data_IF_717737040302
#
_entry.id   IF_717737040302
#
_cell.length_a   1.000
_cell.length_b   1.000
_cell.length_c   1.000
_cell.angle_alpha   90.00
_cell.angle_beta   90.00
_cell.angle_gamma   90.00
#
_symmetry.space_group_name_H-M   'P 1'
#
loop_
_entity.id
_entity.type
_entity.pdbx_description
1 polymer ?
#
# COMPACT_ATOMS: atom_id res chain seq x y z
N UNK A 1 -52.16 -0.35 -23.71
CA UNK A 1 -52.21 -0.71 -22.25
C UNK A 1 -51.30 -0.73 -21.25
N UNK A 2 -51.27 -0.56 -20.39
CA UNK A 2 -50.07 -0.43 -18.98
C UNK A 2 -50.33 -1.58 -18.20
N UNK A 3 -49.32 -2.48 -18.69
CA UNK A 3 -49.07 -3.49 -17.46
C UNK A 3 -48.18 -4.08 -16.48
N UNK A 4 -47.86 -2.80 -16.28
CA UNK A 4 -46.86 -2.53 -15.22
C UNK A 4 -46.81 -3.28 -14.13
N UNK A 5 -45.86 -3.66 -13.20
CA UNK A 5 -46.19 -4.72 -11.98
C UNK A 5 -45.67 -4.67 -11.32
N UNK A 6 -44.95 -5.16 -10.37
CA UNK A 6 -43.82 -5.29 -8.82
C UNK A 6 -42.67 -5.51 -9.96
N UNK A 7 -42.36 -6.12 -10.86
CA UNK A 7 -41.62 -6.53 -11.77
C UNK A 7 -41.01 -5.62 -12.62
N UNK A 8 -41.83 -4.73 -12.97
CA UNK A 8 -41.52 -3.82 -13.91
C UNK A 8 -42.23 -2.73 -14.48
N UNK A 9 -41.87 -1.64 -15.28
CA UNK A 9 -42.79 -1.20 -16.16
C UNK A 9 -42.32 -1.95 -17.63
N UNK A 10 -44.15 -2.01 -17.79
CA UNK A 10 -44.27 -2.80 -19.07
C UNK A 10 -45.49 -1.88 -19.96
N UNK A 11 -44.89 -1.18 -20.99
CA UNK A 11 -46.20 -0.64 -21.94
C UNK A 11 -46.76 -1.84 -23.10
N UNK A 12 -47.52 -1.73 -23.07
CA UNK A 12 -47.82 -2.63 -24.58
C UNK A 12 -48.94 -1.88 -25.92
N UNK A 13 -48.23 -1.42 -27.04
CA UNK A 13 -48.92 -1.04 -28.38
C UNK A 13 -49.45 -2.58 -28.96
N UNK A 14 -50.83 -2.20 -29.30
CA UNK A 14 -51.27 -3.17 -30.24
C UNK A 14 -51.66 -2.26 -31.46
N UNK A 15 -51.00 -2.86 -32.57
CA UNK A 15 -50.88 -2.28 -33.80
C UNK A 15 -51.90 -2.87 -34.40
N UNK A 16 -52.77 -1.92 -35.67
CA UNK A 16 -53.49 -2.67 -36.37
C UNK A 16 -52.53 -3.83 -37.73
N UNK A 17 -53.60 -4.59 -37.84
CA UNK A 17 -53.01 -5.08 -39.10
C UNK A 17 -52.12 -4.68 -40.51
N UNK A 18 -52.21 -3.57 -40.57
CA UNK A 18 -51.91 -3.25 -42.06
C UNK A 18 -50.47 -2.38 -41.70
N UNK A 19 -50.70 -2.41 -40.32
CA UNK A 19 -49.10 -1.59 -39.89
C UNK A 19 -47.96 -2.25 -40.02
N UNK A 20 -46.95 -1.81 -40.24
CA UNK A 20 -45.75 -1.95 -40.11
C UNK A 20 -44.76 -1.66 -38.27
N UNK A 21 -44.72 -2.81 -37.57
CA UNK A 21 -44.28 -2.56 -35.88
C UNK A 21 -43.06 -1.49 -36.47
N UNK A 22 -42.24 -1.67 -37.22
CA UNK A 22 -40.58 -1.05 -36.88
C UNK A 22 -41.08 0.95 -37.55
N UNK A 23 -41.71 0.79 -38.31
CA UNK A 23 -41.88 2.59 -38.64
C UNK A 23 -42.74 3.00 -37.26
N UNK A 24 -43.81 2.27 -37.00
CA UNK A 24 -44.47 2.69 -35.47
C UNK A 24 -43.19 3.24 -34.57
N UNK A 25 -42.01 2.21 -34.51
CA UNK A 25 -41.34 1.69 -33.19
C UNK A 25 -40.43 3.46 -33.77
N UNK A 26 -40.07 3.31 -34.64
CA UNK A 26 -39.13 4.37 -34.99
C UNK A 26 -39.69 5.63 -34.89
N UNK A 27 -41.18 5.85 -35.28
CA UNK A 27 -41.83 7.27 -35.10
C UNK A 27 -41.78 7.42 -33.52
N UNK A 28 -42.18 6.42 -32.74
CA UNK A 28 -42.19 6.76 -31.31
C UNK A 28 -40.82 7.35 -30.61
N UNK A 29 -39.57 6.49 -31.17
CA UNK A 29 -38.40 7.02 -30.14
C UNK A 29 -38.05 8.43 -31.04
N UNK A 30 -38.61 8.34 -32.61
CA UNK A 30 -38.08 10.26 -32.92
C UNK A 30 -39.20 11.25 -32.17
N UNK A 31 -40.77 10.83 -31.90
CA UNK A 31 -41.48 11.64 -31.24
C UNK A 31 -41.88 11.72 -29.93
N UNK A 32 -41.13 11.08 -29.00
CA UNK A 32 -41.64 10.76 -27.80
C UNK A 32 -40.38 10.58 -27.11
N UNK A 33 -40.07 10.50 -25.63
CA UNK A 33 -39.07 10.17 -25.14
C UNK A 33 -38.42 9.05 -24.53
N UNK A 34 -39.21 7.73 -25.64
CA UNK A 34 -39.02 6.41 -24.99
C UNK A 34 -37.33 6.00 -25.59
N UNK A 35 -36.96 6.84 -26.55
CA UNK A 35 -35.32 7.03 -26.93
C UNK A 35 -34.82 8.02 -25.82
N UNK A 36 -33.95 8.13 -25.06
CA UNK A 36 -33.29 9.47 -24.60
C UNK A 36 -31.95 9.20 -24.60
N UNK A 37 -30.96 10.23 -24.86
CA UNK A 37 -29.84 10.39 -24.65
C UNK A 37 -29.26 10.37 -22.96
N UNK A 38 -27.93 9.61 -22.99
CA UNK A 38 -27.81 10.16 -21.29
C UNK A 38 -26.10 10.40 -21.49
N UNK A 39 -25.74 12.09 -21.34
CA UNK A 39 -24.95 12.42 -21.70
C UNK A 39 -23.63 11.81 -19.53
N UNK A 40 -22.96 11.33 -20.03
CA UNK A 40 -21.84 11.59 -18.87
C UNK A 40 -20.75 12.30 -18.81
N UNK A 41 -20.90 13.19 -17.67
CA UNK A 41 -19.99 14.72 -17.80
C UNK A 41 -18.86 13.73 -16.49
N UNK A 42 -17.81 13.20 -16.84
CA UNK A 42 -16.97 12.68 -15.69
C UNK A 42 -15.52 13.70 -16.10
N UNK A 43 -16.02 14.72 -14.54
CA UNK A 43 -14.96 15.49 -14.18
C UNK A 43 -14.02 15.21 -13.01
N UNK A 44 -13.13 15.36 -13.33
CA UNK A 44 -11.83 14.60 -11.88
C UNK A 44 -10.56 15.83 -11.96
N UNK A 45 -10.47 15.59 -11.13
CA UNK A 45 -8.59 16.13 -10.88
C UNK A 45 -8.20 15.25 -11.16
N UNK A 46 -6.46 15.44 -11.81
CA UNK A 46 -5.56 14.76 -12.53
C UNK A 46 -4.42 15.36 -11.84
N UNK A 47 -3.25 15.06 -12.06
CA UNK A 47 -1.85 15.44 -11.34
C UNK A 47 -1.59 15.72 -9.83
N UNK A 48 -1.85 14.93 -9.03
CA UNK A 48 -2.09 14.79 -8.05
C UNK A 48 -3.01 16.19 -7.27
N UNK A 49 -4.37 15.80 -8.18
CA UNK A 49 -5.71 16.87 -7.80
C UNK A 49 -5.26 18.36 -7.99
N UNK A 50 -4.47 18.70 -8.83
CA UNK A 50 -4.00 20.14 -9.12
C UNK A 50 -4.65 20.70 -10.26
N UNK A 51 -5.30 19.53 -11.35
CA UNK A 51 -5.81 20.17 -12.85
C UNK A 51 -7.15 19.56 -12.83
N UNK A 52 -8.50 20.14 -12.86
CA UNK A 52 -9.37 19.66 -13.12
C UNK A 52 -9.21 19.27 -14.43
N UNK A 53 -10.45 18.18 -15.24
CA UNK A 53 -10.30 18.00 -16.29
C UNK A 53 -11.29 17.14 -16.73
N UNK A 54 -12.13 17.04 -17.70
CA UNK A 54 -13.13 16.37 -18.58
C UNK A 54 -12.56 15.32 -18.77
N UNK A 55 -12.57 13.23 -18.32
CA UNK A 55 -12.23 12.47 -18.95
C UNK A 55 -12.72 11.43 -19.36
N UNK A 56 -12.71 10.97 -20.30
CA UNK A 56 -13.15 9.17 -20.58
C UNK A 56 -12.99 8.16 -19.55
N UNK A 57 -13.96 7.24 -20.01
CA UNK A 57 -13.65 6.30 -18.70
C UNK A 57 -12.07 5.42 -18.98
N UNK A 58 -11.99 5.56 -19.86
CA UNK A 58 -10.44 4.89 -20.41
C UNK A 58 -9.32 5.68 -19.20
N UNK A 59 -9.42 6.84 -19.65
CA UNK A 59 -8.46 7.51 -18.72
C UNK A 59 -8.34 7.80 -17.42
N UNK A 60 -9.85 7.57 -16.84
CA UNK A 60 -9.94 7.72 -15.36
C UNK A 60 -9.29 6.33 -14.93
N UNK A 61 -9.23 5.20 -15.36
CA UNK A 61 -8.74 3.91 -15.36
C UNK A 61 -7.18 3.66 -15.50
N UNK A 62 -6.65 4.76 -16.42
CA UNK A 62 -4.91 5.11 -16.60
C UNK A 62 -4.74 5.39 -15.51
N UNK A 63 -5.39 6.44 -15.23
CA UNK A 63 -5.44 7.91 -13.96
C UNK A 63 -4.93 6.86 -12.27
N UNK A 64 -6.21 6.45 -12.18
CA UNK A 64 -6.27 5.24 -11.18
C UNK A 64 -5.33 4.63 -11.07
N UNK A 65 -4.79 3.54 -12.09
CA UNK A 65 -3.37 2.80 -12.02
C UNK A 65 -2.39 3.71 -11.53
N UNK A 66 -2.14 4.12 -12.35
CA UNK A 66 -1.13 5.63 -12.05
C UNK A 66 -0.83 5.82 -10.52
N UNK A 67 -1.93 5.90 -10.10
CA UNK A 67 -1.76 6.52 -8.70
C UNK A 67 -1.86 5.35 -7.87
N UNK A 68 -2.09 4.24 -7.64
CA UNK A 68 -2.26 2.70 -7.18
C UNK A 68 -0.42 2.81 -7.41
N UNK A 69 -0.18 2.87 -8.53
CA UNK A 69 1.43 2.32 -8.40
C UNK A 69 2.47 3.21 -7.59
N UNK A 70 1.84 4.60 -7.66
CA UNK A 70 2.91 5.63 -6.88
C UNK A 70 2.17 5.33 -5.39
N UNK A 71 1.03 5.10 -4.93
CA UNK A 71 0.87 4.36 -3.57
C UNK A 71 1.72 3.44 -3.20
N UNK A 72 1.61 2.32 -4.07
CA UNK A 72 2.61 1.05 -3.41
C UNK A 72 3.89 1.44 -3.30
N UNK A 73 4.85 2.12 -4.31
CA UNK A 73 5.84 2.43 -4.17
C UNK A 73 6.80 3.31 -2.97
N UNK A 74 5.57 4.52 -2.94
CA UNK A 74 5.68 4.98 -1.41
C UNK A 74 5.39 4.71 -0.11
N UNK A 75 4.76 3.56 -0.03
CA UNK A 75 4.21 2.82 1.08
C UNK A 75 5.67 1.66 1.37
N UNK A 76 6.02 1.04 0.41
CA UNK A 76 7.09 -0.07 0.55
C UNK A 76 8.71 0.81 0.45
N UNK A 77 9.05 2.05 0.44
CA UNK A 77 9.72 3.07 0.70
C UNK A 77 9.77 3.41 1.87
N UNK A 78 8.69 3.57 2.24
CA UNK A 78 8.66 3.66 3.91
C UNK A 78 8.60 2.38 4.78
N UNK A 79 8.33 1.35 4.35
CA UNK A 79 8.68 -0.10 4.98
C UNK A 79 9.52 -0.44 4.94
N UNK A 80 10.36 -0.27 3.71
CA UNK A 80 11.45 -0.58 3.50
C UNK A 80 12.46 0.23 4.57
N UNK A 81 12.59 1.53 4.65
CA UNK A 81 13.10 2.45 5.57
C UNK A 81 12.94 1.47 7.12
N UNK A 82 11.69 1.49 7.65
CA UNK A 82 11.46 1.45 8.84
C UNK A 82 11.95 0.10 8.97
N UNK A 83 12.37 -0.91 8.31
CA UNK A 83 13.02 -2.02 7.99
C UNK A 83 14.53 -2.11 8.58
N UNK A 84 14.87 -1.48 7.65
CA UNK A 84 16.27 -0.98 7.78
C UNK A 84 17.13 0.02 9.01
N UNK A 85 15.59 1.03 9.42
CA UNK A 85 15.72 1.01 10.82
C UNK A 85 16.12 0.71 12.17
N UNK A 86 14.79 -0.55 12.26
CA UNK A 86 15.05 -1.28 12.36
C UNK A 86 15.73 -3.06 12.82
N UNK A 87 16.47 -3.18 11.92
CA UNK A 87 16.97 -4.03 11.43
C UNK A 87 19.10 -3.30 12.00
N UNK A 88 19.28 -2.14 11.68
CA UNK A 88 20.16 -1.59 12.45
C UNK A 88 20.00 -1.27 13.78
N UNK A 89 19.22 -1.51 14.52
CA UNK A 89 19.01 -1.26 16.24
C UNK A 89 19.40 -2.70 16.69
N UNK A 90 18.60 -3.66 16.08
CA UNK A 90 18.77 -5.35 16.25
C UNK A 90 20.83 -5.44 16.08
N UNK A 91 21.33 -4.76 15.01
CA UNK A 91 22.65 -5.35 14.99
C UNK A 91 23.63 -5.21 16.18
N UNK A 92 23.07 -3.39 16.53
CA UNK A 92 23.76 -3.09 17.24
C UNK A 92 23.43 -3.64 18.83
N UNK A 93 22.32 -4.29 18.88
CA UNK A 93 21.65 -4.73 20.20
C UNK A 93 22.45 -6.53 20.01
N UNK A 94 23.01 -6.78 18.96
CA UNK A 94 23.28 -8.28 18.95
C UNK A 94 25.15 -8.14 19.58
N UNK A 95 25.28 -7.14 18.60
CA UNK A 95 26.91 -6.65 18.96
C UNK A 95 27.28 -6.79 20.11
N UNK A 96 26.23 -6.06 21.22
CA UNK A 96 26.35 -5.58 22.64
C UNK A 96 26.06 -6.75 23.06
N UNK A 97 25.25 -8.07 22.80
CA UNK A 97 24.73 -9.55 23.74
C UNK A 97 25.76 -10.53 23.53
N UNK A 98 26.81 -10.09 22.37
CA UNK A 98 27.95 -10.94 21.89
C UNK A 98 29.14 -10.91 23.06
N UNK A 99 29.03 -9.28 23.12
CA UNK A 99 30.43 -8.76 24.00
C UNK A 99 29.50 -8.15 25.63
N UNK A 100 28.83 -8.85 25.96
CA UNK A 100 27.86 -8.19 27.07
C UNK A 100 28.68 -8.00 28.36
N UNK A 101 29.96 -8.87 28.70
CA UNK A 101 30.51 -8.67 29.71
C UNK A 101 31.94 -7.34 29.45
N UNK A 102 31.66 -7.23 28.59
CA UNK A 102 32.54 -5.70 28.46
C UNK A 102 32.05 -4.38 28.42
N UNK A 103 30.52 -5.03 27.84
CA UNK A 103 29.51 -3.86 27.75
C UNK A 103 29.47 -3.72 28.95
N UNK A 104 29.10 -4.72 29.77
CA UNK A 104 28.88 -4.47 31.44
C UNK A 104 29.76 -3.32 32.28
N UNK A 105 31.20 -3.86 32.36
CA UNK A 105 32.51 -3.61 32.66
C UNK A 105 32.69 -1.84 31.78
N UNK A 106 32.51 -1.68 31.07
CA UNK A 106 32.37 -0.27 29.90
C UNK A 106 31.24 0.74 30.45
N UNK A 107 30.16 0.41 30.86
CA UNK A 107 29.04 0.95 31.52
C UNK A 107 29.03 1.58 33.34
N UNK A 108 29.85 0.15 33.97
CA UNK A 108 30.45 0.56 35.41
C UNK A 108 31.32 1.61 35.38
N UNK A 109 32.32 1.19 34.65
CA UNK A 109 33.38 2.02 35.04
C UNK A 109 33.80 3.70 34.07
N UNK A 110 32.18 3.75 33.52
CA UNK A 110 32.25 5.57 32.82
C UNK A 110 31.00 6.10 33.68
N UNK A 111 31.22 7.40 34.13
CA UNK A 111 30.46 8.00 34.73
C UNK A 111 29.37 9.17 34.00
N UNK A 112 29.85 9.55 32.81
CA UNK A 112 29.22 10.03 32.14
C UNK A 112 29.02 9.76 30.56
N UNK A 113 30.21 9.09 29.90
CA UNK A 113 30.84 9.09 29.13
C UNK A 113 30.43 7.60 28.41
N UNK A 114 29.89 6.63 29.38
CA UNK A 114 29.60 5.06 28.81
C UNK A 114 29.03 5.06 27.17
N UNK A 115 28.09 6.28 26.66
CA UNK A 115 27.46 5.99 25.32
C UNK A 115 29.34 6.40 24.26
N UNK A 116 29.85 7.08 24.67
CA UNK A 116 30.89 7.68 23.58
C UNK A 116 32.04 6.59 23.83
N UNK A 117 32.13 5.34 25.01
CA UNK A 117 32.65 4.64 25.45
C UNK A 117 32.31 3.48 24.09
N UNK A 118 31.19 3.32 24.49
CA UNK A 118 30.43 2.26 23.94
C UNK A 118 31.09 1.99 22.12
N UNK A 119 30.52 3.23 21.89
CA UNK A 119 30.82 3.74 19.99
C UNK A 119 32.19 3.68 19.66
N UNK A 120 32.95 4.29 20.61
CA UNK A 120 34.63 4.02 20.16
C UNK A 120 35.16 2.49 20.34
N UNK A 121 34.56 1.85 21.33
CA UNK A 121 34.66 0.31 21.15
C UNK A 121 34.20 -0.63 20.40
N UNK A 122 33.32 -0.69 20.18
CA UNK A 122 32.57 -1.65 19.08
C UNK A 122 31.82 -0.78 17.92
N UNK A 123 32.81 0.40 17.53
CA UNK A 123 32.15 0.92 16.22
C UNK A 123 30.81 1.23 15.88
N UNK A 124 29.92 1.53 16.75
CA UNK A 124 28.53 1.37 16.82
C UNK A 124 28.42 3.53 16.77
N UNK A 125 26.83 3.71 16.28
CA UNK A 125 26.55 4.95 16.41
C UNK A 125 25.86 5.12 18.01
N UNK A 126 25.46 6.82 17.58
CA UNK A 126 24.57 6.86 18.56
C UNK A 126 23.33 6.44 19.31
N UNK A 127 22.73 5.67 18.10
CA UNK A 127 21.06 5.40 17.80
C UNK A 127 21.51 3.81 18.94
N UNK A 128 22.34 3.08 18.20
CA UNK A 128 22.72 2.06 18.74
C UNK A 128 23.14 1.55 20.37
N UNK A 129 24.04 2.73 20.55
CA UNK A 129 24.83 2.92 21.60
C UNK A 129 23.76 2.96 22.88
N UNK A 130 22.54 4.36 22.48
CA UNK A 130 21.65 4.74 23.37
C UNK A 130 20.75 3.58 23.50
N UNK A 131 20.49 2.55 22.72
CA UNK A 131 19.45 1.55 22.55
C UNK A 131 19.98 0.72 23.89
N UNK A 132 21.61 0.05 23.78
CA UNK A 132 22.05 -0.70 24.84
C UNK A 132 21.86 0.19 26.08
N UNK A 133 22.30 0.80 26.31
CA UNK A 133 22.00 1.65 27.33
C UNK A 133 20.66 1.58 27.84
N UNK A 134 19.69 1.89 27.19
CA UNK A 134 18.35 1.94 27.38
C UNK A 134 17.41 0.46 27.40
N UNK A 135 18.47 -0.41 27.48
CA UNK A 135 18.54 -2.13 27.64
C UNK A 135 18.24 -2.42 29.23
N UNK A 136 16.94 -3.33 28.70
CA UNK A 136 16.45 -4.29 30.06
C UNK A 136 17.53 -5.03 30.78
N UNK A 137 18.09 -5.40 31.82
CA UNK A 137 18.68 -6.44 32.54
C UNK A 137 17.91 -7.89 31.89
N UNK A 138 16.70 -7.98 32.05
CA UNK A 138 16.28 -8.96 31.39
C UNK A 138 16.46 -9.28 30.45
N UNK A 139 16.81 -8.14 29.22
CA UNK A 139 17.12 -8.52 27.69
C UNK A 139 18.23 -9.19 27.30
N UNK A 140 19.15 -9.22 28.95
CA UNK A 140 20.78 -10.17 28.75
C UNK A 140 20.41 -11.77 28.66
N UNK A 141 18.99 -12.20 28.63
CA UNK A 141 18.69 -13.49 28.82
C UNK A 141 19.02 -14.28 27.81
N UNK A 142 19.66 -15.61 27.88
CA UNK A 142 20.02 -16.24 25.93
C UNK A 142 18.75 -16.32 25.51
N UNK A 143 17.79 -16.89 25.88
CA UNK A 143 16.49 -16.99 25.33
C UNK A 143 15.72 -15.40 24.58
N UNK A 144 16.35 -14.42 25.03
CA UNK A 144 15.90 -13.50 24.29
C UNK A 144 16.85 -12.89 22.87
N UNK A 145 18.02 -13.83 22.78
CA UNK A 145 19.27 -13.61 21.83
C UNK A 145 18.67 -14.11 20.56
N UNK A 146 18.26 -16.01 20.99
CA UNK A 146 17.67 -16.30 19.54
C UNK A 146 16.41 -15.64 19.27
N UNK A 147 15.29 -15.17 19.34
CA UNK A 147 14.38 -14.14 19.22
C UNK A 147 14.88 -12.53 18.65
N UNK A 148 15.98 -12.29 18.75
CA UNK A 148 16.42 -11.04 18.42
C UNK A 148 17.32 -11.32 16.50
N UNK A 149 17.82 -12.36 17.04
CA UNK A 149 18.33 -13.49 15.61
C UNK A 149 17.25 -13.65 14.57
N UNK A 150 16.61 -13.93 15.43
CA UNK A 150 14.99 -14.49 14.39
C UNK A 150 14.68 -13.06 13.65
N UNK A 151 14.28 -12.13 14.61
CA UNK A 151 13.96 -10.72 14.33
C UNK A 151 14.74 -10.09 13.26
N UNK A 152 15.71 -10.17 13.63
CA UNK A 152 17.11 -9.98 12.17
C UNK A 152 16.87 -10.62 10.63
N UNK A 153 17.08 -12.18 11.09
CA UNK A 153 16.82 -12.78 9.85
C UNK A 153 15.30 -12.22 8.97
N UNK A 154 14.04 -12.27 9.90
CA UNK A 154 13.02 -11.77 9.14
C UNK A 154 13.18 -10.77 8.57
N UNK A 155 13.83 -9.67 9.35
CA UNK A 155 14.10 -8.21 8.84
C UNK A 155 14.71 -7.97 7.76
N UNK A 156 15.31 -9.05 7.28
CA UNK A 156 16.46 -9.34 5.66
C UNK A 156 15.63 -9.68 5.18
N UNK A 157 15.15 -10.66 5.22
CA UNK A 157 14.20 -11.32 4.32
C UNK A 157 13.40 -10.18 3.89
N UNK A 158 12.37 -9.25 4.42
CA UNK A 158 12.12 -8.22 4.51
C UNK A 158 12.24 -7.09 3.81
N UNK A 159 13.42 -7.10 4.18
CA UNK A 159 14.29 -5.98 3.42
C UNK A 159 14.67 -6.12 1.99
N UNK A 160 15.31 -7.33 1.54
CA UNK A 160 15.37 -7.96 0.34
C UNK A 160 14.51 -8.24 -0.66
N UNK A 161 13.11 -7.98 -0.20
CA UNK A 161 12.03 -8.46 -0.76
C UNK A 161 11.46 -7.12 -1.10
N UNK A 162 11.46 -5.69 -0.40
CA UNK A 162 11.26 -4.45 -0.82
C UNK A 162 12.50 -4.01 -1.60
N UNK A 163 13.38 -4.25 -1.82
CA UNK A 163 14.20 -3.47 -2.46
C UNK A 163 14.05 -4.35 -4.01
N UNK A 164 13.64 -5.83 -4.13
CA UNK A 164 12.78 -6.23 -5.29
C UNK A 164 12.03 -5.77 -5.95
N UNK A 165 11.22 -5.27 -4.89
CA UNK A 165 9.99 -4.67 -5.33
C UNK A 165 10.47 -3.58 -6.39
N UNK A 166 11.18 -2.54 -5.58
CA UNK A 166 11.13 -0.84 -6.03
C UNK A 166 12.18 -1.00 -6.89
N UNK A 167 13.13 -2.05 -7.08
CA UNK A 167 13.90 -2.32 -8.65
C UNK A 167 12.92 -3.30 -10.04
N UNK A 168 11.71 -3.49 -9.43
CA UNK A 168 11.48 -3.86 -10.71
C UNK A 168 9.56 -3.64 -10.81
N UNK A 169 9.66 -2.50 -12.25
CA UNK A 169 8.16 -1.97 -12.17
C UNK A 169 7.16 -3.50 -12.22
N UNK A 170 7.39 -4.23 -12.53
CA UNK A 170 6.83 -5.56 -13.40
C UNK A 170 6.06 -6.53 -11.76
N UNK A 171 6.85 -6.34 -10.92
CA UNK A 171 6.55 -6.56 -9.53
C UNK A 171 5.62 -5.81 -8.74
N UNK A 172 5.60 -4.66 -8.84
CA UNK A 172 4.87 -3.48 -8.63
C UNK A 172 2.80 -4.19 -9.24
N UNK A 173 3.28 -3.64 -10.63
CA UNK A 173 2.02 -4.29 -11.20
C UNK A 173 1.34 -5.54 -10.65
N UNK A 174 2.08 -6.61 -10.38
CA UNK A 174 1.75 -7.94 -9.82
C UNK A 174 1.22 -7.56 -7.99
N UNK A 175 1.55 -6.75 -7.47
CA UNK A 175 1.15 -6.39 -6.36
C UNK A 175 0.04 -5.57 -6.36
N UNK A 176 -0.74 -4.82 -7.19
CA UNK A 176 -1.43 -3.98 -7.75
C UNK A 176 -2.45 -5.16 -7.87
N UNK A 177 -2.64 -5.94 -9.22
CA UNK A 177 -3.03 -6.85 -9.67
C UNK A 177 -3.51 -7.65 -8.47
N UNK A 178 -3.11 -8.32 -7.91
CA UNK A 178 -3.60 -8.98 -6.59
C UNK A 178 -4.38 -8.19 -5.65
N UNK A 179 -4.19 -7.17 -5.60
CA UNK A 179 -5.13 -6.27 -4.33
C UNK A 179 -5.87 -5.46 -5.02
N UNK A 180 -6.27 -5.74 -6.55
CA UNK A 180 -7.32 -5.34 -7.34
C UNK A 180 -8.49 -6.32 -7.18
N UNK A 181 -7.88 -7.79 -7.38
CA UNK A 181 -8.01 -9.06 -7.34
C UNK A 181 -9.13 -8.85 -5.74
N UNK A 182 -8.63 -8.92 -4.96
CA UNK A 182 -9.14 -9.08 -3.45
C UNK A 182 -10.53 -7.90 -3.22
N UNK A 183 -10.67 -7.09 -3.99
CA UNK A 183 -11.36 -5.67 -3.43
C UNK A 183 -12.62 -6.36 -4.28
N UNK A 184 -12.63 -7.59 -5.24
CA UNK A 184 -13.69 -7.68 -5.95
C UNK A 184 -14.53 -9.68 -5.42
N UNK A 185 -13.63 -9.73 -4.61
CA UNK A 185 -14.38 -11.34 -4.12
C UNK A 185 -14.57 -10.45 -2.23
#
# INVERSE_FOLDING_TARGET
RDESDRNGMRVVIELKRDANPQVVLNRLFAQTQLQTTFAINMLALVNNQSQPKILSLRHILDEYIAFQEEVIVRRTRYDLRKAQERAHLLEGLLIAQDNIDEVIKIIRSSYDDARDNLMARFGLDEIQAQAILDMRLKALQGLDREKLEKEYAELEERIAYYESLLADPEKIKGVLKLSLIHISE
#
